data_IF_362223391609
#
_entry.id   IF_362223391609
#
_cell.length_a   1.000
_cell.length_b   1.000
_cell.length_c   1.000
_cell.angle_alpha   90.00
_cell.angle_beta   90.00
_cell.angle_gamma   90.00
#
_symmetry.space_group_name_H-M   'P 1'
#
loop_
_entity.id
_entity.type
_entity.pdbx_description
1 polymer ?
#
# COMPACT_ATOMS: atom_id res chain seq x y z
N UNK A 1 -39.74 34.98 -8.14
CA UNK A 1 -39.42 34.53 -7.92
C UNK A 1 -39.21 33.66 -8.05
N UNK A 2 -38.77 33.61 -7.69
CA UNK A 2 -38.58 32.84 -7.67
C UNK A 2 -37.96 32.09 -7.80
N UNK A 3 -37.22 32.03 -8.37
CA UNK A 3 -36.69 31.44 -7.95
C UNK A 3 -35.59 30.83 -8.26
N UNK A 4 -35.76 31.34 -8.24
CA UNK A 4 -34.85 31.09 -8.18
C UNK A 4 -34.05 30.70 -7.68
N UNK A 5 -33.75 30.57 -7.56
CA UNK A 5 -33.13 29.63 -6.99
C UNK A 5 -32.33 28.97 -7.45
N UNK A 6 -32.60 29.04 -8.11
CA UNK A 6 -32.02 27.86 -8.84
C UNK A 6 -31.12 27.41 -8.27
N UNK A 7 -30.54 28.18 -8.15
CA UNK A 7 -29.99 27.32 -8.55
C UNK A 7 -29.40 27.10 -8.26
N UNK A 8 -29.07 26.96 -7.99
CA UNK A 8 -28.14 26.53 -7.78
C UNK A 8 -27.83 25.67 -7.48
N UNK A 9 -27.85 25.30 -7.35
CA UNK A 9 -27.22 24.44 -7.80
C UNK A 9 -26.50 23.98 -8.58
N UNK A 10 -26.51 24.52 -8.79
CA UNK A 10 -25.41 23.87 -9.37
C UNK A 10 -24.00 23.72 -9.01
N UNK A 11 -23.93 24.14 -8.17
CA UNK A 11 -23.05 23.60 -8.04
C UNK A 11 -22.55 22.84 -7.66
N UNK A 12 -22.63 22.75 -7.20
CA UNK A 12 -22.32 21.59 -6.64
C UNK A 12 -21.55 20.86 -7.14
N UNK A 13 -21.98 20.15 -7.38
CA UNK A 13 -21.51 18.68 -7.47
C UNK A 13 -20.17 19.10 -8.55
N UNK A 14 -19.93 20.04 -9.09
CA UNK A 14 -18.94 20.30 -9.62
C UNK A 14 -17.41 20.14 -8.98
N UNK A 15 -17.36 20.08 -7.83
CA UNK A 15 -15.66 20.14 -7.17
C UNK A 15 -15.41 18.62 -7.33
N UNK A 16 -16.57 17.83 -6.85
CA UNK A 16 -15.72 17.00 -6.37
C UNK A 16 -15.23 16.12 -7.22
N UNK A 17 -15.39 15.87 -8.48
CA UNK A 17 -14.54 14.57 -8.85
C UNK A 17 -13.13 14.83 -9.23
N UNK A 18 -12.98 15.79 -9.71
CA UNK A 18 -11.42 15.99 -9.59
C UNK A 18 -10.41 16.07 -8.36
N UNK A 19 -11.00 15.85 -7.66
CA UNK A 19 -10.04 15.66 -6.05
C UNK A 19 -9.97 14.63 -6.67
N UNK A 20 -9.62 13.69 -6.61
CA UNK A 20 -9.50 12.39 -6.41
C UNK A 20 -8.68 11.81 -7.29
N UNK A 21 -8.87 12.25 -8.53
CA UNK A 21 -7.68 11.62 -9.55
C UNK A 21 -6.67 12.13 -9.40
N UNK A 22 -6.53 13.02 -8.88
CA UNK A 22 -5.07 13.82 -8.55
C UNK A 22 -4.14 13.18 -8.03
N UNK A 23 -4.37 12.51 -6.70
CA UNK A 23 -3.30 11.93 -5.90
C UNK A 23 -2.78 10.76 -6.08
N UNK A 24 -2.99 9.75 -6.91
CA UNK A 24 -2.46 8.47 -7.00
C UNK A 24 -0.61 8.43 -7.57
N UNK A 25 -0.24 8.11 -7.05
CA UNK A 25 1.21 8.35 -7.21
C UNK A 25 1.88 7.17 -8.30
N UNK A 26 2.72 6.46 -8.44
CA UNK A 26 2.71 5.21 -9.69
C UNK A 26 3.52 4.27 -9.07
N UNK A 27 4.01 4.35 -7.67
CA UNK A 27 4.22 3.53 -7.12
C UNK A 27 3.08 2.97 -5.85
N UNK A 28 2.28 3.93 -5.92
CA UNK A 28 1.05 3.26 -5.34
C UNK A 28 0.94 1.33 -5.92
N UNK A 29 0.32 0.42 -4.63
CA UNK A 29 0.97 -0.71 -4.69
C UNK A 29 -0.73 -1.18 -3.65
N UNK A 30 -1.62 -2.17 -4.04
CA UNK A 30 -2.46 -3.12 -3.17
C UNK A 30 -1.30 -4.61 -2.20
N UNK A 31 -1.20 -4.46 -1.19
CA UNK A 31 -0.41 -5.77 -0.43
C UNK A 31 -1.34 -6.43 -0.15
N UNK A 32 -1.62 -7.81 -0.37
CA UNK A 32 -2.13 -9.02 0.07
C UNK A 32 -1.92 -9.80 1.00
N UNK A 33 -2.55 -9.98 2.10
CA UNK A 33 -1.93 -11.64 2.98
C UNK A 33 -3.03 -12.28 2.86
N UNK A 34 -1.65 -13.52 2.32
CA UNK A 34 -2.49 -14.87 2.26
C UNK A 34 -1.45 -15.85 3.30
N UNK A 35 -0.82 -15.23 4.12
CA UNK A 35 -0.20 -15.88 5.12
C UNK A 35 -0.32 -17.17 5.76
N UNK A 36 -1.85 -16.86 6.25
CA UNK A 36 -2.49 -17.63 7.17
C UNK A 36 -2.60 -17.17 8.80
N UNK A 37 -1.60 -15.70 8.97
CA UNK A 37 -1.20 -15.53 10.13
C UNK A 37 -1.12 -13.88 9.81
N UNK A 38 -1.31 -13.37 10.70
CA UNK A 38 -1.42 -11.80 11.16
C UNK A 38 -0.30 -10.87 11.10
N UNK A 39 0.11 -10.36 10.22
CA UNK A 39 1.09 -9.28 9.77
C UNK A 39 1.04 -8.31 10.96
N UNK A 40 1.87 -7.32 11.65
CA UNK A 40 2.00 -6.17 12.42
C UNK A 40 2.82 -4.95 12.31
N UNK A 41 3.54 -5.65 11.22
CA UNK A 41 4.17 -4.19 10.49
C UNK A 41 4.33 -4.01 8.89
N UNK A 42 4.45 -2.93 8.23
CA UNK A 42 4.64 -3.25 7.20
C UNK A 42 5.72 -2.25 6.49
N UNK A 43 7.24 -2.34 6.08
CA UNK A 43 8.09 -1.39 5.67
C UNK A 43 7.78 -0.94 4.19
N UNK A 44 8.23 -0.22 3.66
CA UNK A 44 8.53 -0.16 2.04
C UNK A 44 9.86 1.11 2.65
N UNK A 45 11.24 1.51 1.59
CA UNK A 45 11.99 2.23 1.71
C UNK A 45 12.91 1.97 0.89
N UNK A 46 13.41 3.07 0.13
CA UNK A 46 14.22 3.11 -1.04
C UNK A 46 14.99 1.91 -1.23
N UNK A 47 15.41 1.57 -2.27
CA UNK A 47 16.72 0.68 -1.96
C UNK A 47 17.99 1.26 -1.97
N UNK A 48 18.19 2.12 -2.48
CA UNK A 48 19.23 2.77 -1.87
C UNK A 48 19.84 3.52 -0.55
N UNK A 49 17.97 3.25 0.01
CA UNK A 49 18.32 3.80 1.68
C UNK A 49 18.90 2.98 2.22
N UNK A 50 19.19 3.34 3.62
CA UNK A 50 20.18 2.76 4.64
C UNK A 50 19.42 2.32 6.05
N UNK A 51 18.27 3.05 5.77
CA UNK A 51 16.91 2.52 6.74
C UNK A 51 15.56 2.06 6.80
N UNK A 52 15.35 1.26 7.12
CA UNK A 52 14.01 1.34 7.33
C UNK A 52 12.66 2.90 7.51
N UNK A 53 11.95 3.26 6.93
CA UNK A 53 11.38 3.96 7.19
C UNK A 53 9.93 3.95 8.26
N UNK A 54 8.98 4.77 8.33
CA UNK A 54 7.73 4.37 9.41
C UNK A 54 7.08 2.56 8.91
N UNK A 55 6.66 2.35 9.91
CA UNK A 55 5.75 1.10 9.93
C UNK A 55 4.52 1.67 8.68
N UNK A 56 3.97 1.23 7.82
CA UNK A 56 2.82 1.93 6.80
C UNK A 56 1.74 1.45 7.45
N UNK A 57 1.83 0.67 8.31
CA UNK A 57 0.50 0.15 8.75
C UNK A 57 -0.11 0.65 9.78
N UNK A 58 0.85 1.47 10.57
CA UNK A 58 0.66 2.21 11.82
C UNK A 58 0.22 1.80 12.77
N UNK A 59 -0.49 1.58 14.07
CA UNK A 59 -0.92 1.06 14.59
C UNK A 59 -1.79 -0.07 13.98
N UNK A 60 -2.52 -0.45 13.43
CA UNK A 60 -3.47 -1.68 12.44
C UNK A 60 -2.64 -2.70 12.18
N UNK A 61 -2.94 -3.47 11.68
CA UNK A 61 -2.56 -4.85 11.43
C UNK A 61 -3.67 -5.44 10.65
N UNK A 62 -2.88 -6.74 10.05
CA UNK A 62 -2.99 -6.78 8.60
C UNK A 62 -3.32 -8.40 8.84
N UNK A 63 -4.71 -8.65 9.01
CA UNK A 63 -4.94 -10.20 8.79
C UNK A 63 -4.88 -11.28 7.56
N UNK A 64 -4.82 -12.82 7.89
CA UNK A 64 -5.32 -13.00 7.13
C UNK A 64 -6.24 -12.48 5.92
N UNK A 65 -6.00 -13.13 4.80
CA UNK A 65 -7.02 -13.07 3.68
C UNK A 65 -7.21 -11.14 3.49
N UNK A 66 -6.86 -10.39 3.76
CA UNK A 66 -7.37 -8.41 4.33
C UNK A 66 -5.86 -8.06 3.31
N UNK A 67 -6.40 -7.16 2.30
CA UNK A 67 -5.55 -5.98 1.83
C UNK A 67 -5.17 -4.95 2.25
N UNK A 68 -4.31 -4.30 1.84
CA UNK A 68 -3.82 -2.81 2.54
C UNK A 68 -3.79 -1.93 0.92
N UNK A 69 -4.21 -0.98 0.79
CA UNK A 69 -3.51 -0.11 -0.60
C UNK A 69 -2.21 1.00 0.36
N UNK A 70 -1.36 0.91 -0.21
CA UNK A 70 -0.25 1.59 -0.04
C UNK A 70 0.57 2.58 -0.80
N UNK A 71 0.13 4.05 -0.23
CA UNK A 71 0.03 5.32 -0.53
C UNK A 71 1.44 5.80 -0.69
N UNK A 72 2.42 6.28 -1.73
CA UNK A 72 3.28 6.69 -1.82
C UNK A 72 2.68 8.34 -2.01
N UNK A 73 3.99 9.61 -1.61
CA UNK A 73 4.15 10.91 -1.33
C UNK A 73 3.88 10.84 -3.19
N UNK A 74 3.07 11.40 -3.94
CA UNK A 74 2.93 11.70 -5.27
C UNK A 74 4.29 12.68 -5.59
N UNK A 75 5.34 13.30 -4.97
CA UNK A 75 6.34 13.37 -5.36
C UNK A 75 7.48 12.50 -5.43
N UNK A 76 7.48 11.42 -4.92
CA UNK A 76 8.42 10.27 -4.92
C UNK A 76 8.70 9.78 -6.28
N UNK A 77 10.43 10.02 -6.31
CA UNK A 77 10.16 9.40 -7.63
C UNK A 77 11.30 8.09 -7.90
N UNK A 78 11.81 7.68 -6.56
CA UNK A 78 12.67 6.19 -7.05
C UNK A 78 11.07 5.21 -7.44
N UNK A 79 11.78 4.28 -8.04
CA UNK A 79 11.24 3.32 -8.78
C UNK A 79 11.70 1.47 -8.27
N UNK A 80 12.70 1.82 -7.56
CA UNK A 80 13.42 0.31 -7.10
C UNK A 80 13.04 0.66 -5.24
N UNK A 81 12.11 -0.32 -4.76
CA UNK A 81 12.14 -0.24 -3.50
C UNK A 81 12.11 -1.62 -2.63
N UNK A 82 12.37 -1.36 -1.42
CA UNK A 82 12.49 -2.33 -0.43
C UNK A 82 11.79 -2.52 0.41
N UNK A 83 10.82 -3.86 0.79
CA UNK A 83 9.56 -4.41 1.68
C UNK A 83 10.09 -4.92 2.52
N UNK A 84 9.52 -4.90 3.73
CA UNK A 84 9.64 -5.57 4.83
C UNK A 84 8.49 -5.87 5.73
N UNK A 85 8.05 -7.09 6.04
CA UNK A 85 6.98 -7.70 6.31
C UNK A 85 7.19 -8.21 7.76
N UNK A 86 6.51 -8.23 8.98
CA UNK A 86 6.74 -9.00 9.89
C UNK A 86 5.44 -8.73 10.95
N UNK A 87 5.76 -10.37 10.81
CA UNK A 87 4.54 -11.16 11.89
C UNK A 87 3.96 -11.05 13.31
N UNK A 88 3.04 -11.33 13.40
CA UNK A 88 2.14 -10.59 14.38
C UNK A 88 2.83 -11.84 15.95
N UNK A 89 3.06 -13.14 15.38
CA UNK A 89 2.89 -13.89 16.10
C UNK A 89 4.33 -14.37 16.54
N UNK A 90 5.20 -14.09 16.37
CA UNK A 90 6.60 -14.35 16.50
C UNK A 90 7.60 -13.11 16.22
N UNK A 91 7.36 -11.70 15.78
CA UNK A 91 8.20 -10.99 15.02
C UNK A 91 8.84 -10.84 14.03
N UNK A 92 8.77 -13.04 13.57
CA UNK A 92 10.08 -12.96 12.30
C UNK A 92 9.74 -11.89 11.32
N UNK A 93 10.31 -12.19 10.12
CA UNK A 93 9.93 -11.07 9.10
C UNK A 93 10.52 -11.61 7.81
N UNK A 94 9.36 -10.49 6.74
CA UNK A 94 10.15 -11.70 5.00
C UNK A 94 10.51 -9.98 4.58
N UNK A 95 11.79 -10.05 3.68
CA UNK A 95 12.23 -9.18 3.14
C UNK A 95 12.48 -8.90 1.81
N UNK A 96 12.08 -8.21 0.81
CA UNK A 96 12.06 -8.35 -0.36
C UNK A 96 12.78 -6.89 -0.78
N UNK A 97 13.89 -7.03 -1.71
CA UNK A 97 15.12 -5.79 -2.14
C UNK A 97 14.56 -5.79 -3.82
N UNK A 98 14.97 -4.64 -4.11
CA UNK A 98 14.72 -3.98 -5.38
C UNK A 98 13.27 -4.34 -6.40
N UNK A 99 12.34 -4.04 -5.55
CA UNK A 99 11.22 -4.43 -6.32
C UNK A 99 11.07 -3.03 -7.46
N UNK A 100 10.65 -3.12 -8.36
CA UNK A 100 10.08 -2.17 -9.42
C UNK A 100 8.82 -1.68 -9.14
N UNK A 101 8.66 -0.43 -8.15
CA UNK A 101 7.12 -0.32 -7.94
C UNK A 101 6.46 0.68 -8.95
N UNK A 102 6.88 1.24 -10.44
CA UNK A 102 6.99 1.85 -11.07
C UNK A 102 5.82 0.34 -11.74
N UNK A 103 6.52 -0.55 -12.07
CA UNK A 103 5.36 -1.25 -12.78
C UNK A 103 5.00 -2.71 -12.13
N UNK A 104 4.86 -2.29 -10.97
CA UNK A 104 4.52 -3.77 -9.75
C UNK A 104 3.40 -3.01 -9.23
N UNK A 105 1.55 -3.05 -9.38
CA UNK A 105 0.58 -2.69 -8.93
C UNK A 105 -0.15 -3.33 -7.77
N UNK A 106 0.68 -5.02 -7.72
CA UNK A 106 -0.24 -5.78 -6.63
C UNK A 106 1.12 -6.39 -5.95
N UNK A 107 1.06 -6.65 -4.83
CA UNK A 107 2.19 -7.39 -4.19
C UNK A 107 1.50 -8.86 -3.19
N UNK A 108 1.08 -9.82 -3.42
CA UNK A 108 0.67 -11.34 -2.41
C UNK A 108 1.62 -11.49 -1.67
N UNK A 109 1.34 -11.68 -0.32
CA UNK A 109 2.50 -12.31 0.20
C UNK A 109 1.63 -13.74 1.17
N UNK A 110 2.83 -15.00 0.88
CA UNK A 110 2.58 -16.07 1.23
C UNK A 110 2.97 -17.11 2.07
N UNK A 111 3.24 -17.72 3.06
CA UNK A 111 3.98 -18.75 3.81
C UNK A 111 4.10 -20.18 3.22
N UNK A 112 4.96 -20.44 3.04
CA UNK A 112 5.66 -21.85 2.98
C UNK A 112 5.43 -22.81 4.62
N UNK A 113 4.37 -23.18 4.81
CA UNK A 113 4.51 -24.01 6.27
C UNK A 113 6.16 -24.73 6.01
N UNK A 114 5.75 -25.71 5.29
CA UNK A 114 7.00 -26.90 4.93
C UNK A 114 8.39 -26.55 5.30
N UNK A 115 8.47 -25.46 4.36
CA UNK A 115 9.80 -24.98 3.89
C UNK A 115 10.13 -23.75 4.95
N UNK A 116 9.06 -23.16 5.76
CA UNK A 116 9.20 -22.23 6.71
C UNK A 116 9.74 -20.93 6.02
N UNK A 117 9.21 -20.45 4.64
CA UNK A 117 9.67 -19.81 4.23
C UNK A 117 8.53 -18.83 3.54
N UNK A 118 8.83 -17.38 3.75
CA UNK A 118 7.69 -16.35 3.56
C UNK A 118 8.20 -15.92 2.10
N UNK A 119 7.06 -15.70 1.05
CA UNK A 119 7.34 -15.87 -0.47
C UNK A 119 6.59 -14.69 -0.82
N UNK A 120 6.65 -14.16 -1.80
CA UNK A 120 6.01 -13.36 -2.22
C UNK A 120 5.75 -12.87 -4.16
N UNK A 121 4.59 -12.79 -4.56
CA UNK A 121 4.34 -12.63 -5.95
C UNK A 121 4.00 -11.17 -6.33
N UNK A 122 4.71 -10.86 -7.32
CA UNK A 122 4.44 -9.26 -8.01
C UNK A 122 3.79 -9.36 -8.88
N UNK A 123 2.48 -8.79 -9.52
CA UNK A 123 2.07 -8.41 -10.40
C UNK A 123 1.81 -7.16 -11.04
#
# INVERSE_FOLDING_TARGET
MSFKSVFIIAIAFSTIPWVASAEDAKQDFALTNKTGYELKELYVSPSKGSDWEDDVLGQATLGDGQAANIHFHRSATACRWDLKVVYSVDSSSGVWSDIDLCTVEKITIFYDKDKDVTTASFD
#
